data_IF_117589485593
#
_entry.id   IF_117589485593
#
_cell.length_a   1.000
_cell.length_b   1.000
_cell.length_c   1.000
_cell.angle_alpha   90.00
_cell.angle_beta   90.00
_cell.angle_gamma   90.00
#
_symmetry.space_group_name_H-M   'P 1'
#
loop_
_entity.id
_entity.type
_entity.pdbx_description
1 polymer ?
#
# COMPACT_ATOMS: atom_id res chain seq x y z
N UNK A 1 14.23 10.36 6.04
CA UNK A 1 13.05 9.98 4.57
C UNK A 1 12.24 9.14 4.79
N UNK A 2 11.31 10.25 4.45
CA UNK A 2 9.81 10.36 5.04
C UNK A 2 9.03 9.23 3.50
N UNK A 3 8.25 8.43 4.11
CA UNK A 3 7.83 7.62 3.05
C UNK A 3 6.19 7.40 3.46
N UNK A 4 5.08 7.56 2.05
CA UNK A 4 4.12 7.62 2.51
C UNK A 4 3.58 6.10 1.67
N UNK A 5 3.32 5.05 2.81
CA UNK A 5 2.96 3.56 2.67
C UNK A 5 1.44 3.13 2.20
N UNK A 6 1.05 2.90 1.14
CA UNK A 6 -0.23 2.23 0.92
C UNK A 6 -0.51 1.06 0.17
N UNK A 7 -1.27 0.53 0.90
CA UNK A 7 -2.10 -1.05 0.29
C UNK A 7 -3.62 -1.02 -0.06
N UNK A 8 -4.23 -1.98 -1.02
CA UNK A 8 -5.28 -2.04 -1.14
C UNK A 8 -6.59 -1.11 -1.09
N UNK A 9 -6.32 -0.28 -2.31
CA UNK A 9 -6.84 0.60 -2.94
C UNK A 9 -8.12 0.43 -3.74
N UNK A 10 -8.31 -1.08 -4.21
CA UNK A 10 -9.10 -1.61 -4.94
C UNK A 10 -10.58 -0.60 -5.93
N UNK A 11 -9.77 0.07 -6.56
CA UNK A 11 -10.23 1.38 -7.45
C UNK A 11 -10.79 2.33 -6.72
N UNK A 12 -10.55 2.18 -5.89
CA UNK A 12 -11.35 3.52 -4.65
C UNK A 12 -10.99 4.69 -4.92
N UNK A 13 -11.20 5.70 -5.63
CA UNK A 13 -10.02 6.68 -6.09
C UNK A 13 -10.58 7.27 -5.15
N UNK A 14 -11.98 7.58 -4.63
CA UNK A 14 -12.00 8.93 -3.57
C UNK A 14 -11.46 8.72 -2.44
N UNK A 15 -10.74 7.51 -1.58
CA UNK A 15 -10.09 7.32 -0.64
C UNK A 15 -8.34 8.00 -1.37
N UNK A 16 -8.18 8.04 -2.35
CA UNK A 16 -6.85 8.28 -2.84
C UNK A 16 -7.24 10.19 -2.93
N UNK A 17 -8.36 10.48 -3.33
CA UNK A 17 -8.22 11.98 -3.05
C UNK A 17 -8.48 12.45 -1.61
N UNK A 18 -9.30 11.57 -0.63
CA UNK A 18 -9.17 12.11 0.92
C UNK A 18 -7.70 12.25 1.40
N UNK A 19 -7.26 10.92 0.46
CA UNK A 19 -5.58 10.82 1.42
C UNK A 19 -4.91 12.25 0.75
N UNK A 20 -4.94 12.43 -0.34
CA UNK A 20 -4.26 13.34 -1.24
C UNK A 20 -4.73 14.72 -0.26
N UNK A 21 -5.85 15.09 0.07
CA UNK A 21 -6.32 16.25 0.47
C UNK A 21 -6.15 16.25 2.63
N UNK A 22 -5.74 15.28 2.89
CA UNK A 22 -5.32 15.22 4.28
C UNK A 22 -3.74 15.38 4.37
N UNK A 23 -3.29 14.91 3.35
CA UNK A 23 -1.28 14.39 3.60
C UNK A 23 -0.84 15.91 2.73
N UNK A 24 0.09 16.47 3.31
CA UNK A 24 1.36 17.46 2.54
C UNK A 24 2.18 16.82 1.78
N UNK A 25 2.58 17.61 0.73
CA UNK A 25 3.65 17.25 0.14
C UNK A 25 5.52 17.02 0.39
N UNK A 26 5.23 16.41 1.47
CA UNK A 26 6.75 16.12 2.40
C UNK A 26 7.25 14.92 2.17
N UNK A 27 7.09 14.25 1.57
CA UNK A 27 7.18 12.91 1.18
C UNK A 27 8.32 12.34 0.31
N UNK A 28 9.61 12.04 0.47
CA UNK A 28 10.46 11.24 -0.37
C UNK A 28 10.21 10.30 -0.94
N UNK A 29 9.30 9.43 -1.05
CA UNK A 29 8.83 8.70 -2.24
C UNK A 29 7.08 7.92 -1.13
N UNK A 30 6.69 7.90 -2.51
CA UNK A 30 5.05 6.77 -2.31
C UNK A 30 5.27 5.55 -1.93
N UNK A 31 4.91 4.65 -1.26
CA UNK A 31 5.31 2.73 -1.91
C UNK A 31 4.03 2.61 -1.57
N UNK A 32 3.29 1.68 -2.60
CA UNK A 32 2.36 0.83 -2.84
C UNK A 32 2.07 -0.40 -2.89
N UNK A 33 1.84 -1.48 -1.98
CA UNK A 33 2.06 -2.53 -1.56
C UNK A 33 0.90 -3.25 -2.27
N UNK A 34 0.37 -2.58 -3.58
CA UNK A 34 -0.46 -3.57 -4.54
C UNK A 34 -2.30 -3.32 -4.60
N UNK A 35 -2.97 -4.22 -5.10
CA UNK A 35 -4.20 -4.21 -5.24
C UNK A 35 -4.43 -2.45 -5.26
N UNK A 36 -4.14 -2.03 -6.23
CA UNK A 36 -4.45 -0.67 -6.87
C UNK A 36 -5.78 -0.33 -7.46
N UNK A 37 -6.02 -1.62 -8.25
CA UNK A 37 -7.10 -1.88 -9.04
C UNK A 37 -7.14 -1.49 -10.64
N UNK A 38 -7.66 -2.40 -11.49
CA UNK A 38 -7.30 -1.94 -12.67
C UNK A 38 -7.91 -1.08 -13.15
N UNK A 39 -9.31 -0.94 -13.19
CA UNK A 39 -9.82 0.11 -13.63
C UNK A 39 -9.52 1.88 -13.70
N UNK A 40 -9.53 2.07 -11.97
CA UNK A 40 -9.13 3.31 -11.40
C UNK A 40 -7.63 3.61 -11.61
N UNK A 41 -6.93 2.64 -11.83
CA UNK A 41 -5.68 2.94 -11.50
C UNK A 41 -4.78 3.91 -12.03
N UNK A 42 -5.53 4.52 -13.49
CA UNK A 42 -5.01 5.44 -14.02
C UNK A 42 -4.95 7.17 -13.23
N UNK A 43 -6.13 6.72 -12.85
CA UNK A 43 -6.77 8.11 -11.97
C UNK A 43 -5.83 8.34 -10.51
N UNK A 44 -5.68 6.99 -10.01
CA UNK A 44 -4.95 6.40 -8.49
C UNK A 44 -3.44 7.53 -8.73
N UNK A 45 -2.84 6.65 -9.87
CA UNK A 45 -1.51 7.87 -9.70
C UNK A 45 -1.58 9.18 -10.38
N UNK A 46 -2.61 9.87 -11.45
CA UNK A 46 -2.46 11.23 -11.72
C UNK A 46 -2.61 11.83 -9.94
N UNK A 47 -3.70 11.47 -9.14
CA UNK A 47 -3.51 12.15 -8.05
C UNK A 47 -2.56 12.25 -7.05
N UNK A 48 -1.69 10.91 -7.18
CA UNK A 48 -0.77 10.60 -6.23
C UNK A 48 1.07 11.09 -7.16
N UNK A 49 0.57 12.04 -8.15
CA UNK A 49 1.83 12.47 -8.78
C UNK A 49 1.59 13.74 -8.34
N UNK A 50 0.67 14.23 -7.65
CA UNK A 50 -0.04 15.58 -7.34
C UNK A 50 1.69 15.93 -5.56
N UNK A 51 1.71 14.68 -5.23
CA UNK A 51 2.98 14.15 -4.14
C UNK A 51 4.30 15.00 -4.84
N UNK A 52 4.22 14.92 -6.01
CA UNK A 52 5.75 15.27 -6.46
C UNK A 52 7.24 14.26 -6.29
N UNK A 53 6.68 13.43 -5.92
CA UNK A 53 8.04 12.61 -5.43
C UNK A 53 7.79 11.09 -6.34
N UNK A 54 8.73 10.30 -5.81
CA UNK A 54 8.66 9.18 -7.20
C UNK A 54 8.02 8.26 -6.15
N UNK A 55 7.14 7.48 -7.06
CA UNK A 55 6.27 6.25 -6.78
C UNK A 55 7.07 4.85 -6.72
N UNK A 56 6.74 4.01 -5.52
CA UNK A 56 7.03 2.77 -5.99
C UNK A 56 6.46 2.02 -6.05
N UNK A 57 6.03 1.12 -6.98
CA UNK A 57 4.52 -0.44 -6.83
C UNK A 57 5.35 -1.19 -7.04
N UNK A 58 4.07 -2.14 -6.38
CA UNK A 58 4.13 -3.57 -7.00
C UNK A 58 2.42 -3.92 -6.95
N UNK A 59 1.86 -4.89 -8.12
CA UNK A 59 0.69 -5.27 -8.43
C UNK A 59 0.40 -6.58 -7.25
N UNK A 60 -0.95 -5.81 -6.89
CA UNK A 60 -1.46 -7.40 -6.32
C UNK A 60 -2.37 -8.48 -6.70
N UNK A 61 -3.48 -9.05 -6.04
CA UNK A 61 -4.08 -10.22 -7.02
C UNK A 61 -5.25 -9.36 -7.34
N UNK A 62 -5.79 -8.38 -7.40
CA UNK A 62 -6.71 -7.62 -7.87
C UNK A 62 -6.11 -6.63 -9.22
N UNK A 63 -5.19 -6.73 -9.43
CA UNK A 63 -4.49 -5.66 -10.32
C UNK A 63 -3.88 -6.67 -11.53
N UNK A 64 -4.86 -6.19 -12.62
CA UNK A 64 -4.86 -6.92 -13.89
C UNK A 64 -4.15 -6.06 -14.79
N UNK A 65 -3.26 -5.39 -14.48
CA UNK A 65 -2.66 -4.32 -15.58
C UNK A 65 -1.61 -4.98 -16.58
N UNK A 66 -1.16 -4.40 -17.73
CA UNK A 66 -0.37 -5.28 -18.29
C UNK A 66 1.02 -4.81 -17.53
N UNK A 67 2.16 -5.52 -17.62
CA UNK A 67 3.80 -5.45 -16.78
C UNK A 67 4.39 -4.39 -17.26
N UNK A 68 4.11 -3.89 -18.99
CA UNK A 68 4.57 -2.47 -19.62
C UNK A 68 4.05 -1.57 -19.49
N UNK A 69 2.26 -1.27 -18.47
CA UNK A 69 1.83 -0.19 -18.21
C UNK A 69 2.54 0.80 -17.43
N UNK A 70 2.26 2.19 -18.14
CA UNK A 70 3.43 3.14 -17.59
C UNK A 70 2.49 4.61 -16.99
N UNK A 71 2.45 4.33 -15.43
CA UNK A 71 1.62 5.57 -14.87
C UNK A 71 2.30 7.21 -14.88
N UNK A 72 3.11 7.24 -15.79
CA UNK A 72 3.91 8.80 -15.81
C UNK A 72 5.28 8.24 -15.42
N UNK A 73 6.22 9.76 -15.47
CA UNK A 73 7.70 9.52 -15.37
C UNK A 73 8.40 9.19 -13.55
N UNK A 74 7.37 8.93 -12.80
CA UNK A 74 7.65 9.45 -11.75
C UNK A 74 7.27 7.86 -10.81
N UNK A 75 6.78 7.05 -11.65
CA UNK A 75 5.91 5.76 -11.22
C UNK A 75 6.83 4.50 -11.68
N UNK A 76 6.90 3.83 -10.57
CA UNK A 76 8.36 2.87 -10.44
C UNK A 76 7.62 2.03 -10.49
N UNK A 77 7.32 0.44 -11.39
CA UNK A 77 7.22 -1.16 -10.91
C UNK A 77 8.31 -1.73 -10.58
N UNK A 78 8.07 -2.06 -9.49
CA UNK A 78 9.30 -2.61 -8.43
C UNK A 78 9.66 -3.97 -8.25
N UNK A 79 8.86 -4.29 -9.51
CA UNK A 79 8.96 -6.16 -10.04
C UNK A 79 10.00 -6.57 -10.72
N UNK A 80 10.86 -7.02 -9.48
CA UNK A 80 12.13 -7.88 -9.90
C UNK A 80 13.35 -7.24 -10.53
N UNK A 81 13.23 -5.81 -9.77
CA UNK A 81 13.97 -4.58 -9.82
C UNK A 81 14.35 -3.97 -8.86
N UNK A 82 15.32 -3.23 -8.99
CA UNK A 82 15.78 -2.52 -7.88
C UNK A 82 16.05 -0.71 -8.29
N UNK A 83 15.27 0.14 -7.48
CA UNK A 83 14.57 1.36 -7.80
C UNK A 83 15.50 1.90 -6.78
N UNK A 84 17.12 3.09 -7.26
CA UNK A 84 17.39 3.91 -6.25
C UNK A 84 16.03 5.01 -5.69
N UNK A 85 16.00 5.50 -4.93
CA UNK A 85 15.06 6.75 -4.10
C UNK A 85 16.17 7.37 -3.35
N UNK A 86 16.26 8.45 -3.32
CA UNK A 86 17.33 9.04 -2.25
C UNK A 86 18.41 8.45 -1.90
N UNK A 87 17.92 8.40 -0.79
CA UNK A 87 19.29 7.43 0.02
C UNK A 87 18.54 5.82 0.48
N UNK A 88 17.84 5.24 -0.09
CA UNK A 88 16.95 4.11 -0.18
C UNK A 88 16.84 3.63 -1.85
N UNK A 89 16.69 2.05 -1.20
CA UNK A 89 16.74 1.41 -2.49
C UNK A 89 15.53 0.30 -2.20
N UNK A 90 14.56 0.77 -3.20
CA UNK A 90 13.63 0.02 -3.07
C UNK A 90 13.31 -1.38 -4.71
N UNK A 91 13.22 -2.63 -3.57
CA UNK A 91 12.89 -3.76 -4.74
C UNK A 91 11.68 -4.36 -4.05
N UNK A 92 11.41 -5.23 -4.87
CA UNK A 92 9.96 -6.19 -4.68
C UNK A 92 9.64 -7.22 -5.95
N UNK A 93 8.44 -7.88 -5.41
CA UNK A 93 7.59 -8.54 -6.11
C UNK A 93 6.34 -8.33 -6.56
N UNK A 94 5.44 -8.35 -7.89
CA UNK A 94 4.45 -8.47 -7.71
C UNK A 94 3.50 -9.55 -7.44
N UNK A 95 2.20 -9.77 -7.28
CA UNK A 95 1.53 -10.85 -6.89
C UNK A 95 0.96 -11.16 -8.15
N UNK A 96 1.38 -12.09 -8.80
CA UNK A 96 0.15 -12.56 -10.40
C UNK A 96 -0.86 -13.94 -9.85
N UNK A 97 -2.04 -13.16 -9.22
CA UNK A 97 -2.98 -13.86 -9.07
C UNK A 97 -4.10 -14.45 -10.23
N UNK A 98 -3.26 -14.80 -11.29
CA UNK A 98 -3.78 -15.23 -12.44
C UNK A 98 -4.20 -16.91 -12.67
N UNK A 99 -3.66 -17.55 -12.16
CA UNK A 99 -3.65 -19.32 -12.52
C UNK A 99 -3.44 -20.25 -11.00
N UNK A 100 -2.54 -19.87 -10.07
CA UNK A 100 -2.03 -20.84 -8.84
C UNK A 100 -3.07 -20.96 -8.08
N UNK A 101 -4.50 -19.56 -7.90
CA UNK A 101 -5.19 -20.01 -6.80
C UNK A 101 -5.88 -21.07 -6.40
N UNK A 102 -6.44 -21.47 -7.86
CA UNK A 102 -7.51 -22.82 -8.18
C UNK A 102 -6.30 -24.02 -7.97
N UNK A 103 -4.91 -24.13 -7.67
CA UNK A 103 -4.10 -25.06 -7.38
C UNK A 103 -3.60 -25.30 -5.83
N UNK A 104 -3.23 -24.24 -5.49
CA UNK A 104 -2.64 -23.54 -3.80
C UNK A 104 -0.93 -24.34 -4.03
N UNK A 105 -0.38 -24.91 -4.80
CA UNK A 105 0.79 -24.64 -5.15
C UNK A 105 1.63 -24.10 -5.65
N UNK A 106 0.92 -23.19 -6.52
CA UNK A 106 1.51 -22.19 -7.51
C UNK A 106 2.24 -20.84 -7.06
N UNK A 107 1.13 -20.28 -5.32
CA UNK A 107 2.01 -19.17 -5.07
C UNK A 107 2.99 -19.62 -4.38
N UNK A 108 3.10 -20.13 -3.85
CA UNK A 108 4.59 -20.35 -3.07
C UNK A 108 5.65 -20.92 -3.30
N UNK A 109 5.66 -21.49 -4.79
CA UNK A 109 6.95 -21.33 -5.77
C UNK A 109 6.95 -20.50 -6.33
N UNK A 110 5.99 -19.52 -7.23
CA UNK A 110 6.09 -18.40 -7.65
C UNK A 110 6.67 -17.35 -6.44
N UNK A 111 6.32 -16.96 -5.49
CA UNK A 111 6.92 -16.60 -4.56
C UNK A 111 8.32 -16.67 -4.42
N UNK A 112 8.85 -18.06 -4.10
CA UNK A 112 10.35 -18.45 -3.70
C UNK A 112 10.74 -18.08 -5.01
N UNK A 113 10.50 -18.78 -6.47
CA UNK A 113 11.28 -18.08 -8.07
C UNK A 113 11.65 -16.34 -7.66
N UNK A 114 10.42 -15.57 -7.47
CA UNK A 114 10.55 -14.07 -7.07
C UNK A 114 11.83 -13.55 -6.38
N UNK A 115 11.77 -14.83 -5.36
CA UNK A 115 12.37 -14.14 -4.34
C UNK A 115 14.22 -14.11 -4.67
N UNK A 116 14.38 -15.69 -5.36
CA UNK A 116 15.48 -15.84 -5.80
C UNK A 116 16.23 -14.96 -6.95
N UNK A 117 15.26 -14.58 -7.74
CA UNK A 117 15.46 -13.52 -9.02
C UNK A 117 15.79 -12.54 -8.42
N UNK A 118 15.22 -12.16 -7.48
CA UNK A 118 15.16 -10.77 -6.80
C UNK A 118 16.09 -10.34 -6.01
N UNK A 119 17.23 -11.53 -5.36
CA UNK A 119 17.89 -11.49 -4.44
C UNK A 119 19.39 -11.58 -5.42
N UNK A 120 19.38 -12.29 -6.58
CA UNK A 120 20.13 -11.82 -7.69
C UNK A 120 20.46 -10.27 -7.85
N UNK A 121 19.08 -9.95 -8.69
CA UNK A 121 18.96 -8.11 -8.27
C UNK A 121 19.48 -7.41 -7.85
N UNK A 122 19.55 -7.51 -6.70
CA UNK A 122 19.85 -6.66 -4.84
C UNK A 122 21.12 -6.77 -5.27
N UNK A 123 21.85 -8.19 -5.45
CA UNK A 123 23.52 -8.68 -5.48
C UNK A 123 24.01 -7.81 -6.78
N UNK A 124 22.91 -7.92 -7.70
CA UNK A 124 23.80 -6.89 -9.00
C UNK A 124 24.27 -5.32 -8.78
N UNK A 125 23.18 -5.28 -8.24
CA UNK A 125 23.01 -3.68 -7.87
C UNK A 125 23.67 -2.96 -6.91
N UNK A 126 24.81 -3.89 -6.21
CA UNK A 126 25.38 -3.58 -4.89
C UNK A 126 25.11 -2.54 -4.21
N UNK A 127 23.36 -3.02 -3.76
CA UNK A 127 22.38 -2.23 -2.83
C UNK A 127 23.24 -3.10 -1.79
N UNK A 128 23.36 -2.23 -0.23
CA UNK A 128 23.37 -2.34 0.98
C UNK A 128 21.94 -3.00 1.41
N UNK A 129 21.71 -4.02 1.71
CA UNK A 129 19.69 -4.55 2.90
C UNK A 129 19.51 -3.52 3.48
N UNK A 130 20.44 -2.73 4.44
CA UNK A 130 20.01 -2.19 5.36
C UNK A 130 20.11 -0.49 5.06
N UNK A 131 19.82 -0.62 4.03
CA UNK A 131 19.04 0.48 2.91
C UNK A 131 18.54 -0.24 1.93
N UNK A 132 17.78 -0.94 2.08
CA UNK A 132 16.86 -1.46 1.57
C UNK A 132 15.55 -1.73 1.83
N UNK A 133 14.62 -1.22 0.80
CA UNK A 133 12.85 -1.34 1.33
C UNK A 133 12.60 -2.41 0.28
N UNK A 134 11.54 -3.40 0.83
CA UNK A 134 11.13 -4.14 -0.17
C UNK A 134 9.88 -4.00 -0.17
N UNK A 135 8.94 -4.36 -1.86
CA UNK A 135 7.60 -3.93 -1.25
C UNK A 135 6.88 -5.73 -1.77
N UNK A 136 6.05 -6.19 -1.32
CA UNK A 136 5.51 -6.99 -2.17
C UNK A 136 3.68 -6.50 -1.76
N UNK A 137 3.25 -7.35 -2.96
CA UNK A 137 1.36 -7.29 -1.99
C UNK A 137 1.24 -8.21 -0.53
N UNK A 138 1.47 -9.20 -0.79
CA UNK A 138 1.47 -10.64 0.62
C UNK A 138 3.05 -10.36 1.28
N UNK A 139 2.77 -10.96 2.53
CA UNK A 139 3.90 -10.81 3.49
C UNK A 139 4.96 -11.90 3.01
N UNK A 140 6.20 -11.53 2.34
CA UNK A 140 6.98 -12.09 2.26
C UNK A 140 7.69 -13.60 3.29
N UNK A 141 7.23 -14.68 3.43
CA UNK A 141 7.78 -15.60 3.99
C UNK A 141 9.37 -15.82 3.96
N UNK A 142 9.99 -15.73 5.19
CA UNK A 142 11.38 -16.28 5.08
C UNK A 142 12.53 -15.47 4.91
N UNK A 143 12.21 -14.14 5.18
CA UNK A 143 12.92 -12.67 4.77
C UNK A 143 14.73 -12.86 5.71
N UNK A 144 14.26 -13.40 6.26
CA UNK A 144 15.50 -13.43 7.46
C UNK A 144 16.67 -14.28 7.06
N UNK A 145 16.40 -14.96 6.22
CA UNK A 145 17.02 -16.65 5.31
C UNK A 145 17.62 -15.69 3.90
N UNK A 146 16.68 -15.13 2.94
CA UNK A 146 17.07 -14.88 2.26
C UNK A 146 17.31 -13.36 1.72
N UNK A 147 17.08 -12.23 2.35
CA UNK A 147 17.39 -10.87 2.31
C UNK A 147 17.84 -10.80 3.88
N UNK A 148 18.90 -11.14 4.68
CA UNK A 148 19.44 -11.08 5.74
C UNK A 148 19.63 -9.49 6.27
N UNK A 149 19.14 -8.78 6.85
CA UNK A 149 19.46 -7.00 7.47
C UNK A 149 18.57 -6.33 6.40
N UNK A 150 17.56 -7.02 5.49
CA UNK A 150 16.83 -5.78 5.07
C UNK A 150 16.29 -4.74 6.12
N UNK A 151 16.30 -3.62 5.72
CA UNK A 151 15.64 -2.72 6.84
C UNK A 151 14.17 -2.38 7.20
N UNK A 152 13.39 -2.65 5.77
CA UNK A 152 11.99 -2.49 5.53
C UNK A 152 11.30 -3.58 4.81
N UNK A 153 10.08 -3.97 5.06
CA UNK A 153 9.24 -4.80 4.42
C UNK A 153 7.98 -4.35 4.35
N UNK A 154 7.39 -3.15 3.33
CA UNK A 154 5.89 -3.46 3.20
C UNK A 154 5.40 -4.05 2.39
N UNK A 155 4.01 -4.30 2.95
CA UNK A 155 3.15 -5.31 2.51
C UNK A 155 1.75 -4.81 2.50
N UNK A 156 0.80 -5.47 2.01
CA UNK A 156 -1.00 -5.20 1.94
C UNK A 156 -1.27 -6.77 2.38
N UNK A 157 -2.77 -7.28 1.36
CA UNK A 157 -3.41 -7.77 1.28
C UNK A 157 -4.23 -8.71 2.53
N UNK A 158 -3.69 -8.37 3.87
CA UNK A 158 -4.56 -9.00 4.89
C UNK A 158 -5.70 -7.80 5.49
N UNK A 159 -5.61 -6.48 5.10
CA UNK A 159 -6.86 -5.52 5.22
C UNK A 159 -6.80 -5.33 7.07
N UNK A 160 -5.34 -5.57 7.31
CA UNK A 160 -5.30 -5.24 9.56
C UNK A 160 -4.12 -4.85 9.19
N UNK A 161 -4.14 -3.38 9.50
CA UNK A 161 -2.89 -2.39 9.77
C UNK A 161 -1.74 -3.48 10.75
N UNK A 162 -0.71 -3.74 10.58
CA UNK A 162 0.37 -4.51 11.69
C UNK A 162 2.07 -3.96 11.42
N UNK A 163 2.54 -3.59 12.69
CA UNK A 163 3.96 -3.11 12.59
C UNK A 163 4.52 -4.29 13.63
N UNK A 164 5.85 -4.51 13.03
CA UNK A 164 6.72 -5.36 13.79
C UNK A 164 7.87 -5.52 13.27
N UNK A 165 8.68 -5.41 14.68
CA UNK A 165 10.51 -5.74 14.61
C UNK A 165 10.61 -7.01 14.83
N UNK A 166 11.45 -7.74 13.69
CA UNK A 166 11.85 -9.09 13.72
C UNK A 166 13.35 -8.56 13.06
N UNK A 167 14.91 -9.34 14.24
CA UNK A 167 15.91 -9.29 13.65
C UNK A 167 15.97 -7.29 13.44
N UNK A 168 16.77 -7.18 12.23
CA UNK A 168 16.97 -5.58 12.21
C UNK A 168 15.94 -5.08 11.04
N UNK A 169 14.86 -6.07 10.68
CA UNK A 169 13.77 -5.89 9.46
C UNK A 169 12.39 -5.21 10.12
N UNK A 170 12.27 -4.11 9.65
CA UNK A 170 11.00 -3.67 10.48
C UNK A 170 9.62 -4.04 8.99
N UNK A 171 8.73 -4.89 9.56
CA UNK A 171 7.85 -5.46 8.49
C UNK A 171 6.49 -4.21 8.68
N UNK A 172 6.07 -3.66 8.38
CA UNK A 172 4.72 -2.67 8.09
C UNK A 172 3.86 -3.34 6.64
N UNK A 173 2.45 -3.65 7.58
CA UNK A 173 0.91 -4.09 6.53
C UNK A 173 0.70 -2.52 6.56
N UNK A 174 0.72 -2.00 5.50
CA UNK A 174 0.22 -0.56 5.04
C UNK A 174 -1.51 -0.99 4.90
N UNK A 175 -2.37 -2.62 4.81
CA UNK A 175 -3.50 -2.35 4.38
C UNK A 175 -4.83 -1.72 4.98
N UNK A 176 -5.84 -1.11 4.93
CA UNK A 176 -6.43 -1.47 3.89
C UNK A 176 -6.77 0.29 3.63
N UNK A 177 -6.06 1.03 2.64
CA UNK A 177 -6.49 2.25 2.11
C UNK A 177 -8.49 2.05 1.76
N UNK A 178 -8.91 1.13 1.17
CA UNK A 178 -10.30 1.28 0.72
C UNK A 178 -11.09 1.25 2.06
N UNK A 179 -10.85 0.74 3.37
CA UNK A 179 -11.90 0.51 4.12
C UNK A 179 -12.65 1.06 4.33
N UNK A 180 -14.18 0.68 4.50
CA UNK A 180 -15.28 1.31 4.79
C UNK A 180 -15.67 0.87 6.58
N UNK A 181 -16.29 1.94 6.81
CA UNK A 181 -17.07 1.50 8.08
C UNK A 181 -18.58 2.37 7.78
N UNK A 182 -19.41 1.25 8.13
CA UNK A 182 -20.82 1.38 7.86
C UNK A 182 -21.26 2.31 9.05
N UNK A 183 -22.06 3.18 8.47
CA UNK A 183 -22.53 4.36 9.69
C UNK A 183 -24.45 4.27 9.54
N UNK A 184 -25.07 5.05 10.69
CA UNK A 184 -26.08 5.77 10.28
C UNK A 184 -26.38 7.25 10.84
N UNK A 185 -27.06 7.70 10.21
CA UNK A 185 -27.62 9.17 10.23
C UNK A 185 -28.63 9.07 11.91
N UNK A 186 -27.79 9.74 13.22
CA UNK A 186 -28.71 9.84 14.27
C UNK A 186 -30.39 10.55 13.97
N UNK A 187 -30.72 11.16 13.25
CA UNK A 187 -31.78 12.34 12.91
C UNK A 187 -32.73 10.91 11.98
N UNK A 188 -32.03 10.79 10.94
CA UNK A 188 -32.70 9.91 10.14
C UNK A 188 -32.60 8.42 10.05
N UNK A 189 -31.69 7.73 10.68
CA UNK A 189 -31.25 6.42 10.55
C UNK A 189 -31.12 6.17 9.21
N UNK A 190 -30.72 7.10 8.16
CA UNK A 190 -30.57 6.67 6.89
C UNK A 190 -28.61 5.94 7.24
N UNK A 191 -28.49 4.94 6.48
CA UNK A 191 -27.31 4.04 6.45
C UNK A 191 -26.90 4.07 5.68
N UNK A 192 -25.02 5.00 5.89
CA UNK A 192 -24.15 5.12 4.62
C UNK A 192 -22.88 3.99 4.84
N UNK A 193 -21.52 4.33 4.42
CA UNK A 193 -20.76 3.61 4.59
C UNK A 193 -19.40 4.58 4.15
N UNK A 194 -18.75 5.24 5.01
CA UNK A 194 -17.05 5.87 5.05
C UNK A 194 -16.43 5.29 4.62
N UNK A 195 -15.35 5.90 4.02
CA UNK A 195 -13.64 5.45 4.13
C UNK A 195 -13.53 6.00 5.56
N UNK A 196 -12.78 4.53 5.74
CA UNK A 196 -11.95 4.04 7.07
C UNK A 196 -10.81 3.80 7.03
N UNK A 197 -10.33 3.81 5.65
CA UNK A 197 -8.86 3.42 5.81
C UNK A 197 -7.82 3.62 6.29
N UNK A 198 -6.93 2.95 6.65
CA UNK A 198 -5.58 3.50 6.91
C UNK A 198 -4.61 3.39 5.96
N UNK A 199 -3.23 4.05 6.16
CA UNK A 199 -2.30 4.29 5.81
C UNK A 199 -0.58 4.44 6.47
N UNK A 200 0.18 3.97 6.49
CA UNK A 200 1.30 4.32 7.48
C UNK A 200 2.49 5.59 6.11
N UNK A 201 3.05 6.25 7.49
CA UNK A 201 4.00 7.27 7.21
C UNK A 201 4.98 6.53 7.90
N UNK A 202 6.66 6.32 7.07
CA UNK A 202 7.28 5.86 6.95
C UNK A 202 8.43 6.77 7.14
N UNK A 203 9.36 7.37 8.64
CA UNK A 203 10.39 7.97 8.75
C UNK A 203 11.61 6.79 9.26
N UNK A 204 12.54 6.83 8.23
CA UNK A 204 13.75 6.47 8.02
C UNK A 204 14.84 7.25 8.60
N UNK A 205 15.73 6.90 9.49
CA UNK A 205 16.67 8.06 10.12
C UNK A 205 17.48 7.40 9.04
N UNK A 206 18.83 8.62 9.13
CA UNK A 206 20.18 8.17 8.79
C UNK A 206 20.74 7.46 9.27
N UNK A 207 20.67 6.96 10.43
CA UNK A 207 21.24 5.79 11.42
C UNK A 207 20.42 4.75 10.98
N UNK A 208 19.64 4.76 9.93
CA UNK A 208 18.87 3.71 9.71
C UNK A 208 17.39 2.94 11.02
N UNK A 209 17.54 3.85 11.72
CA UNK A 209 16.28 3.67 12.37
C UNK A 209 14.81 4.20 11.53
N UNK A 210 13.88 2.73 11.68
CA UNK A 210 12.69 3.23 11.01
C UNK A 210 11.56 3.57 12.51
N UNK A 211 10.56 4.86 12.05
CA UNK A 211 9.52 5.06 12.68
C UNK A 211 8.20 4.91 12.19
N UNK A 212 7.23 4.40 12.32
CA UNK A 212 6.21 4.09 11.52
C UNK A 212 5.30 4.93 12.45
N UNK A 213 4.09 5.76 11.79
CA UNK A 213 2.87 6.44 12.27
C UNK A 213 1.73 5.63 11.66
N UNK A 214 1.01 5.31 11.98
CA UNK A 214 0.18 4.57 11.56
C UNK A 214 -1.27 5.48 11.35
N UNK A 215 -1.67 6.09 10.40
CA UNK A 215 -2.83 7.37 9.87
C UNK A 215 -4.03 6.71 9.38
N UNK A 216 -5.02 7.43 9.64
CA UNK A 216 -6.34 6.62 9.55
C UNK A 216 -7.15 8.34 8.36
N UNK A 217 -7.49 7.61 7.46
CA UNK A 217 -8.09 8.59 6.67
C UNK A 217 -9.23 9.42 7.15
N UNK A 218 -9.13 10.66 8.04
CA UNK A 218 -9.98 11.56 8.41
C UNK A 218 -11.32 10.98 8.81
N UNK A 219 -11.95 11.32 10.01
CA UNK A 219 -13.15 10.61 10.10
C UNK A 219 -13.72 11.81 11.49
N UNK A 220 -14.90 12.56 10.70
CA UNK A 220 -15.74 12.93 11.30
C UNK A 220 -17.45 12.17 11.54
N UNK A 221 -17.87 12.51 12.63
CA UNK A 221 -19.18 11.30 12.52
C UNK A 221 -19.65 11.85 13.21
N UNK A 222 -19.70 13.72 13.86
CA UNK A 222 -20.88 14.12 14.20
C UNK A 222 -22.13 13.71 13.45
N UNK A 223 -23.24 13.29 14.25
CA UNK A 223 -24.45 13.12 13.79
C UNK A 223 -24.65 11.54 13.16
N UNK A 224 -23.89 10.51 13.63
CA UNK A 224 -23.33 9.31 12.56
C UNK A 224 -23.28 8.24 13.73
N UNK A 225 -23.73 7.12 14.00
CA UNK A 225 -23.61 6.04 15.36
C UNK A 225 -22.51 5.33 14.21
N UNK A 226 -21.46 4.29 14.13
CA UNK A 226 -21.03 3.35 13.79
C UNK A 226 -21.67 2.21 14.20
N UNK A 227 -22.43 1.29 13.08
CA UNK A 227 -23.33 0.42 13.16
C UNK A 227 -23.07 -0.91 12.68
N UNK A 228 -21.54 -1.09 12.63
CA UNK A 228 -20.73 -2.67 12.32
C UNK A 228 -19.58 -2.23 12.55
N UNK A 229 -18.98 -3.56 12.15
CA UNK A 229 -17.28 -3.44 11.71
C UNK A 229 -16.89 -3.18 10.30
N UNK A 230 -15.99 -2.35 10.41
CA UNK A 230 -14.81 -2.22 9.49
C UNK A 230 -15.73 -3.12 8.05
N UNK A 231 -15.92 -2.95 7.17
CA UNK A 231 -15.86 -3.75 5.63
C UNK A 231 -14.30 -3.28 4.60
N UNK A 232 -13.50 -4.20 4.49
CA UNK A 232 -12.64 -4.33 3.21
C UNK A 232 -13.36 -4.60 1.84
N UNK A 233 -13.18 -4.17 0.83
CA UNK A 233 -14.00 -4.56 -0.29
C UNK A 233 -15.38 -4.39 -0.47
N UNK A 234 -15.37 -2.92 0.28
CA UNK A 234 -17.41 -2.49 -0.15
C UNK A 234 -17.53 -2.33 -1.51
N UNK A 235 -18.44 -2.98 -1.92
CA UNK A 235 -18.97 -2.55 -3.23
C UNK A 235 -19.00 -1.53 -4.25
N UNK A 236 -18.29 -0.73 -5.19
CA UNK A 236 -18.45 0.05 -5.89
C UNK A 236 -19.58 0.89 -6.03
N UNK A 237 -21.00 0.15 -5.57
CA UNK A 237 -21.98 0.65 -5.90
C UNK A 237 -23.15 1.05 -4.70
N UNK A 238 -22.06 1.06 -3.56
CA UNK A 238 -23.03 1.65 -2.45
C UNK A 238 -22.54 3.23 -2.14
N UNK A 239 -23.67 3.76 -1.90
CA UNK A 239 -23.60 5.65 -1.99
C UNK A 239 -22.59 5.67 -0.82
N UNK A 240 -21.71 6.71 -1.54
CA UNK A 240 -21.14 6.96 -0.50
C UNK A 240 -21.77 8.19 0.24
N UNK A 241 -21.10 8.73 1.25
CA UNK A 241 -21.56 9.88 1.82
C UNK A 241 -20.58 10.87 0.73
N UNK A 242 -21.83 11.63 -0.14
CA UNK A 242 -22.13 12.97 -0.48
C UNK A 242 -20.10 13.81 0.08
N UNK A 243 -19.33 14.45 -1.28
CA UNK A 243 -17.96 14.64 -0.50
C UNK A 243 -19.01 16.59 0.09
N UNK A 244 -19.72 16.84 0.13
CA UNK A 244 -20.62 17.70 0.47
C UNK A 244 -21.08 17.38 1.65
N UNK A 245 -20.66 16.65 2.12
CA UNK A 245 -21.05 16.18 3.67
C UNK A 245 -20.45 16.42 4.80
N UNK A 246 -19.81 17.55 5.01
CA UNK A 246 -19.04 18.42 5.48
C UNK A 246 -19.68 17.90 7.35
N UNK A 247 -18.71 16.56 7.39
CA UNK A 247 -18.58 16.31 8.68
C UNK A 247 -17.48 16.73 9.46
N UNK A 248 -18.15 17.89 10.52
CA UNK A 248 -17.68 18.32 11.11
C UNK A 248 -16.08 18.47 11.80
N UNK A 249 -15.05 19.35 11.96
CA UNK A 249 -14.52 18.78 13.30
C UNK A 249 -14.44 18.77 14.34
#
# INVERSE_FOLDING_TARGET
>A
MKILAIADIHNNVACVRKLRAQEANDYDAIAIAGDIGTHGAAEVFEILTTFKCPIVYVHGNWDRMPEDAKFGPRAHLVHLQVVKVSRLAFAGYSFRGSLPHRLGRGSAAYAEKCRSLLRAAIRKSGVDLQRCALITHERARHLDRDFPNLLLHVYGHVHTFDVRQRGATTYVNASALDRMLPVAEKRSGKKLHVNAGNYAVIDVGRNGKVAVDCRLLRRNYQGWNVIGPPTSNGPLDKELIPEDAVIAD
#
